data_IF_464935689037
#
_entry.id   IF_464935689037
#
_cell.length_a   1.000
_cell.length_b   1.000
_cell.length_c   1.000
_cell.angle_alpha   90.00
_cell.angle_beta   90.00
_cell.angle_gamma   90.00
#
_symmetry.space_group_name_H-M   'P 1'
#
loop_
_entity.id
_entity.type
_entity.pdbx_description
1 polymer ?
#
# COMPACT_ATOMS: atom_id res chain seq x y z
N UNK A 1 -0.82 4.77 17.49
CA UNK A 1 -1.95 4.92 17.09
C UNK A 1 -2.12 5.39 15.78
N UNK A 2 -2.46 7.32 15.57
CA UNK A 2 -2.70 7.81 14.92
C UNK A 2 -1.67 7.12 13.41
N UNK A 3 -0.47 6.94 13.56
CA UNK A 3 0.48 6.79 12.86
C UNK A 3 0.35 5.58 11.87
N UNK A 4 -0.59 4.20 12.44
CA UNK A 4 -1.15 3.36 11.91
C UNK A 4 -2.17 3.20 11.03
N UNK A 5 -3.26 3.98 11.24
CA UNK A 5 -4.01 5.08 10.95
C UNK A 5 -3.97 5.46 9.73
N UNK A 6 -2.85 6.43 9.94
CA UNK A 6 -2.36 7.13 8.36
C UNK A 6 -2.07 6.39 7.46
N UNK A 7 -1.01 5.51 7.59
CA UNK A 7 -0.62 4.44 6.70
C UNK A 7 -1.75 3.83 6.23
N UNK A 8 -2.25 3.15 6.92
CA UNK A 8 -3.32 1.73 6.55
C UNK A 8 -4.80 2.60 5.97
N UNK A 9 -4.97 4.01 6.49
CA UNK A 9 -6.14 4.48 6.22
C UNK A 9 -5.53 5.04 4.08
N UNK A 10 -4.61 5.13 4.26
CA UNK A 10 -3.84 5.94 3.21
C UNK A 10 -3.52 4.61 1.71
N UNK A 11 -3.57 3.56 2.41
CA UNK A 11 -3.58 2.48 1.37
C UNK A 11 -4.97 2.17 1.15
N UNK A 12 -5.81 2.03 2.15
CA UNK A 12 -7.23 1.21 2.27
C UNK A 12 -8.05 2.32 1.19
N UNK A 13 -7.85 3.76 1.26
CA UNK A 13 -9.02 4.73 0.77
C UNK A 13 -8.49 6.20 0.21
N UNK A 14 -7.06 5.55 -0.22
CA UNK A 14 -6.79 6.69 -1.12
C UNK A 14 -6.20 6.16 -2.54
N UNK A 15 -7.14 6.81 -3.98
CA UNK A 15 -7.19 5.70 -4.91
C UNK A 15 -5.72 5.80 -5.38
N UNK A 16 -5.21 4.90 -6.02
CA UNK A 16 -4.03 4.69 -6.70
C UNK A 16 -3.82 5.64 -7.52
N UNK A 17 -4.22 6.47 -8.38
CA UNK A 17 -4.44 6.91 -9.31
C UNK A 17 -4.04 8.53 -8.59
N UNK A 18 -4.46 8.78 -6.97
CA UNK A 18 -4.39 10.36 -5.96
C UNK A 18 -2.58 9.69 -6.48
N UNK A 19 -1.95 10.42 -6.85
CA UNK A 19 -0.29 10.32 -6.71
C UNK A 19 -0.03 11.81 -6.71
N UNK A 20 1.45 11.81 -6.06
CA UNK A 20 2.03 13.42 -6.06
C UNK A 20 3.35 13.24 -7.33
N UNK A 21 2.63 14.39 -7.75
CA UNK A 21 3.60 14.58 -9.39
C UNK A 21 4.62 14.82 -9.37
N UNK A 22 5.78 14.09 -8.19
CA UNK A 22 7.06 13.84 -8.53
C UNK A 22 7.36 12.48 -9.56
N UNK A 23 9.32 12.94 -10.58
CA UNK A 23 9.19 12.06 -10.87
C UNK A 23 10.39 11.14 -9.48
N UNK A 24 9.86 9.87 -9.63
CA UNK A 24 8.97 8.94 -9.72
C UNK A 24 7.80 9.38 -9.03
N UNK A 25 6.57 9.05 -9.64
CA UNK A 25 5.43 9.45 -9.30
C UNK A 25 5.27 8.65 -7.95
N UNK A 26 4.80 9.35 -6.43
CA UNK A 26 5.29 8.97 -5.29
C UNK A 26 3.27 8.37 -4.31
N UNK A 27 2.89 7.76 -4.60
CA UNK A 27 1.65 7.40 -4.09
C UNK A 27 1.57 7.78 -2.31
N UNK A 28 0.15 8.52 -2.08
CA UNK A 28 -0.13 8.82 -0.62
C UNK A 28 0.52 8.02 0.36
N UNK A 29 0.44 6.38 0.01
CA UNK A 29 0.72 5.41 1.13
C UNK A 29 2.11 5.75 1.75
N UNK A 30 3.29 6.11 0.25
CA UNK A 30 4.64 6.03 0.74
C UNK A 30 4.58 7.23 1.81
N UNK A 31 4.09 8.27 1.20
CA UNK A 31 4.25 9.59 1.91
C UNK A 31 4.02 9.45 3.55
N UNK A 32 2.85 8.61 3.98
CA UNK A 32 2.13 8.26 5.20
C UNK A 32 3.28 7.58 5.55
N UNK A 33 3.98 6.76 5.46
CA UNK A 33 5.03 6.04 5.74
C UNK A 33 6.72 6.61 5.90
N UNK A 34 6.91 7.81 5.07
CA UNK A 34 7.91 8.45 5.63
C UNK A 34 7.47 9.27 6.61
N UNK A 35 6.41 10.18 6.53
CA UNK A 35 5.80 11.23 7.63
C UNK A 35 6.06 9.56 8.97
N UNK A 36 5.56 8.47 9.05
CA UNK A 36 5.69 7.86 10.43
C UNK A 36 7.25 7.70 10.67
N UNK A 37 7.58 7.15 9.45
CA UNK A 37 9.31 6.97 9.72
C UNK A 37 10.03 8.11 10.47
N UNK A 38 9.75 9.38 10.07
CA UNK A 38 10.51 10.59 10.44
C UNK A 38 9.76 11.14 11.77
N UNK A 39 8.72 10.32 12.34
CA UNK A 39 8.08 11.08 13.08
C UNK A 39 8.38 10.18 14.86
N UNK A 40 8.61 8.41 14.25
CA UNK A 40 9.14 7.62 14.99
C UNK A 40 10.86 7.22 14.99
N UNK A 41 11.77 7.66 14.10
CA UNK A 41 12.89 7.23 13.99
C UNK A 41 13.94 8.18 15.00
N UNK A 42 13.27 8.92 15.58
CA UNK A 42 14.33 9.45 16.70
C UNK A 42 14.24 9.12 17.84
N UNK A 43 15.29 8.17 18.65
CA UNK A 43 15.36 7.41 19.44
C UNK A 43 15.05 6.06 19.97
N UNK A 44 15.16 5.89 18.41
CA UNK A 44 14.74 4.10 17.84
C UNK A 44 16.12 3.48 17.92
N UNK A 45 16.41 2.45 18.85
CA UNK A 45 17.77 1.49 18.74
C UNK A 45 17.71 0.61 17.68
N UNK A 46 17.92 0.73 16.47
CA UNK A 46 18.05 -0.80 15.62
C UNK A 46 18.61 -1.99 16.32
N UNK A 47 18.04 -2.94 16.11
CA UNK A 47 18.14 -4.59 16.77
C UNK A 47 18.23 -5.09 15.57
N UNK A 48 18.64 -5.83 14.60
CA UNK A 48 18.61 -7.02 13.70
C UNK A 48 17.63 -8.34 14.30
N UNK A 49 16.45 -8.46 13.94
CA UNK A 49 15.87 -9.69 13.19
C UNK A 49 16.04 -10.37 12.56
N UNK A 50 15.48 -11.89 12.55
CA UNK A 50 14.98 -12.65 11.83
C UNK A 50 13.93 -12.21 10.73
N UNK A 51 13.32 -10.89 10.85
CA UNK A 51 12.33 -10.73 9.95
C UNK A 51 13.37 -9.22 8.89
N UNK A 52 14.37 -8.57 9.46
CA UNK A 52 15.33 -7.76 8.88
C UNK A 52 15.94 -8.74 8.25
N UNK A 53 16.62 -9.61 8.37
CA UNK A 53 17.31 -10.61 7.79
C UNK A 53 16.39 -11.16 6.22
N UNK A 54 15.04 -11.68 6.35
CA UNK A 54 14.34 -12.02 5.01
C UNK A 54 13.74 -10.82 4.67
N UNK A 55 13.39 -9.74 4.93
CA UNK A 55 13.48 -8.32 4.12
C UNK A 55 14.79 -8.21 3.10
N UNK A 56 15.46 -7.94 3.72
CA UNK A 56 16.94 -7.87 2.99
C UNK A 56 17.16 -8.77 2.05
N UNK A 57 17.42 -10.30 2.01
CA UNK A 57 17.24 -11.51 1.40
C UNK A 57 16.05 -11.01 0.10
N UNK A 58 14.73 -10.80 0.31
CA UNK A 58 13.97 -10.77 -0.67
C UNK A 58 14.46 -9.49 -1.54
N UNK A 59 14.98 -8.26 -0.89
CA UNK A 59 15.31 -6.93 -1.40
C UNK A 59 16.76 -7.65 -2.42
N UNK A 60 17.49 -8.60 -2.03
CA UNK A 60 18.67 -8.76 -3.03
C UNK A 60 18.38 -9.77 -3.96
N UNK A 61 17.54 -10.81 -3.82
CA UNK A 61 16.62 -11.28 -5.13
C UNK A 61 15.76 -10.66 -5.65
N UNK A 62 15.38 -9.41 -5.47
CA UNK A 62 14.63 -8.48 -6.51
C UNK A 62 15.81 -7.21 -7.27
N UNK A 63 17.21 -7.40 -6.67
CA UNK A 63 18.40 -6.78 -7.10
C UNK A 63 19.25 -7.26 -8.00
N UNK A 64 19.02 -9.02 -7.79
CA UNK A 64 19.46 -10.09 -9.11
C UNK A 64 18.05 -9.96 -10.36
N UNK A 65 17.00 -8.90 -10.14
CA UNK A 65 16.58 -8.91 -11.18
C UNK A 65 16.85 -7.72 -12.15
N UNK A 66 17.71 -6.95 -11.72
CA UNK A 66 18.56 -6.55 -12.73
C UNK A 66 19.85 -6.85 -13.42
N UNK A 67 19.71 -8.11 -12.96
CA UNK A 67 21.16 -9.11 -13.86
C UNK A 67 20.35 -9.66 -15.10
N UNK A 68 19.06 -9.75 -14.73
CA UNK A 68 18.17 -10.63 -15.65
C UNK A 68 17.89 -9.63 -16.95
N UNK A 69 17.75 -8.44 -16.96
CA UNK A 69 17.52 -7.19 -17.56
C UNK A 69 16.75 -6.47 -17.17
N UNK A 70 15.90 -6.26 -15.84
CA UNK A 70 15.08 -5.27 -15.45
C UNK A 70 15.80 -4.29 -15.38
N UNK A 71 15.23 -2.91 -16.00
CA UNK A 71 15.99 -1.70 -15.61
C UNK A 71 15.98 -1.08 -14.18
N UNK A 72 17.22 -0.63 -14.05
CA UNK A 72 17.51 -0.50 -12.41
C UNK A 72 17.46 0.98 -12.02
N UNK A 73 16.52 1.98 -12.91
CA UNK A 73 15.68 2.74 -12.74
C UNK A 73 14.24 2.33 -11.68
N UNK A 74 13.56 1.44 -12.21
CA UNK A 74 12.16 0.86 -12.00
C UNK A 74 12.54 0.03 -10.33
N UNK A 75 13.81 -1.07 -10.59
CA UNK A 75 13.94 -1.90 -9.42
C UNK A 75 14.22 -0.79 -8.25
N UNK A 76 14.93 0.41 -7.98
CA UNK A 76 15.29 1.38 -7.58
C UNK A 76 14.22 2.10 -6.76
N UNK A 77 13.37 2.63 -7.86
CA UNK A 77 12.37 3.12 -7.32
C UNK A 77 11.33 2.52 -6.35
N UNK A 78 10.95 1.08 -6.90
CA UNK A 78 10.52 0.36 -5.69
C UNK A 78 10.86 -0.09 -4.91
N UNK A 79 12.07 0.23 -4.54
CA UNK A 79 12.73 -0.54 -3.67
C UNK A 79 12.57 0.77 -2.50
N UNK A 80 13.28 1.56 -2.70
CA UNK A 80 12.86 3.31 -2.25
C UNK A 80 11.42 3.91 -1.96
N UNK A 81 10.88 3.78 -3.01
CA UNK A 81 9.84 4.40 -2.79
C UNK A 81 8.10 3.93 -2.42
N UNK A 82 8.69 2.44 -2.58
CA UNK A 82 8.02 1.59 -2.23
C UNK A 82 8.05 0.34 -1.05
N UNK A 83 8.73 -0.36 -1.00
CA UNK A 83 9.13 -1.74 0.08
C UNK A 83 10.25 -0.79 0.91
N UNK A 84 11.29 -0.01 0.95
CA UNK A 84 11.63 0.56 1.96
C UNK A 84 10.83 1.17 3.19
N UNK A 85 10.03 2.67 2.49
CA UNK A 85 9.16 2.94 3.36
C UNK A 85 8.72 2.52 4.13
N UNK A 86 7.62 1.58 3.40
CA UNK A 86 7.09 0.36 3.98
C UNK A 86 6.80 -0.04 5.16
N UNK A 87 8.24 -0.72 4.91
CA UNK A 87 9.07 -1.55 6.16
C UNK A 87 9.28 -1.09 7.17
N UNK A 88 10.24 0.03 7.06
CA UNK A 88 10.68 1.17 8.23
C UNK A 88 9.09 1.62 8.78
N UNK A 89 8.47 2.08 8.21
CA UNK A 89 7.07 2.72 8.83
C UNK A 89 6.37 1.46 9.69
N UNK A 90 6.32 -0.16 8.90
CA UNK A 90 5.85 -1.03 9.76
C UNK A 90 6.33 -1.73 10.94
N UNK A 91 7.56 -1.16 11.30
CA UNK A 91 9.20 -2.14 11.83
C UNK A 91 9.09 -1.04 13.30
N UNK A 92 8.65 0.32 12.89
CA UNK A 92 8.88 1.39 14.13
C UNK A 92 6.86 1.15 14.66
N UNK A 93 6.51 1.27 13.68
CA UNK A 93 5.12 0.72 14.56
C UNK A 93 5.01 -0.15 15.09
N UNK A 94 5.29 -1.25 14.80
CA UNK A 94 5.22 -2.73 15.83
C UNK A 94 5.74 -2.61 17.52
N UNK A 95 7.41 -1.86 16.97
CA UNK A 95 8.07 -1.52 18.13
C UNK A 95 7.71 -0.57 18.89
N UNK A 96 7.12 0.64 18.71
CA UNK A 96 6.51 1.77 19.39
C UNK A 96 4.81 1.57 20.16
N UNK A 97 4.25 0.63 19.28
CA UNK A 97 2.99 0.59 19.34
C UNK A 97 2.58 -1.24 20.33
N UNK A 98 3.53 -1.81 19.42
CA UNK A 98 2.67 -3.61 19.76
C UNK A 98 2.45 -3.69 18.98
N UNK A 99 2.22 -5.05 18.50
CA UNK A 99 1.64 -5.91 17.14
C UNK A 99 0.12 -6.19 17.19
N UNK A 100 -0.31 -6.52 18.44
CA UNK A 100 -1.61 -6.30 18.74
C UNK A 100 -2.23 -4.82 18.36
N UNK A 101 -1.74 -3.84 18.81
CA UNK A 101 -2.33 -2.41 18.25
C UNK A 101 -2.25 -2.52 17.05
N UNK A 102 -1.53 -2.42 16.17
CA UNK A 102 -1.27 -2.46 14.87
C UNK A 102 -2.31 -3.12 14.19
N UNK A 103 -2.15 -4.32 14.32
CA UNK A 103 -3.11 -5.53 14.26
C UNK A 103 -4.76 -5.33 14.43
N UNK A 104 -4.61 -3.81 15.40
CA UNK A 104 -6.16 -4.09 15.63
C UNK A 104 -6.26 -2.89 15.04
N UNK A 105 -5.79 -2.02 14.64
CA UNK A 105 -5.98 -0.68 13.42
C UNK A 105 -6.08 -1.60 11.77
N UNK A 106 -5.13 -2.07 11.72
CA UNK A 106 -5.56 -2.89 10.45
C UNK A 106 -6.72 -3.56 10.06
N UNK A 107 -7.23 -4.73 10.80
CA UNK A 107 -8.51 -5.05 10.99
C UNK A 107 -9.45 -4.21 11.32
N UNK A 108 -9.54 -3.16 11.55
CA UNK A 108 -10.82 -1.96 11.42
C UNK A 108 -10.55 -1.51 9.54
N UNK A 109 -9.30 -1.05 9.48
CA UNK A 109 -9.39 -0.92 8.06
C UNK A 109 -9.56 -1.37 7.14
N UNK A 110 -9.10 -2.99 7.23
CA UNK A 110 -9.74 -3.36 6.53
C UNK A 110 -11.02 -3.85 6.36
N UNK A 111 -11.61 -4.02 7.74
CA UNK A 111 -13.07 -4.65 7.88
C UNK A 111 -13.91 -3.56 6.77
N UNK A 112 -13.74 -2.07 6.87
CA UNK A 112 -13.97 -0.80 6.02
C UNK A 112 -13.81 -0.89 4.80
N UNK A 113 -12.66 -1.59 4.12
CA UNK A 113 -12.34 -1.54 2.97
C UNK A 113 -13.36 -2.84 2.39
N UNK A 114 -13.38 -4.05 2.98
CA UNK A 114 -14.24 -4.61 2.81
C UNK A 114 -15.97 -4.44 2.43
N UNK A 115 -15.84 -3.65 3.66
CA UNK A 115 -17.58 -3.35 3.28
C UNK A 115 -17.72 -2.39 1.93
N UNK A 116 -16.83 -1.28 1.98
CA UNK A 116 -16.55 -0.60 0.59
C UNK A 116 -16.65 -1.60 -0.86
N UNK A 117 -16.04 -2.31 -0.46
CA UNK A 117 -15.74 -3.06 -1.62
C UNK A 117 -17.25 -4.25 -2.08
N UNK A 118 -18.20 -4.50 -1.13
CA UNK A 118 -18.75 -5.63 -0.89
C UNK A 118 -20.41 -4.73 -1.58
N UNK A 119 -20.28 -3.24 -0.91
CA UNK A 119 -21.11 -2.19 -1.99
C UNK A 119 -20.73 -1.74 -2.71
N UNK A 120 -19.71 -1.94 -3.24
CA UNK A 120 -19.12 -1.85 -4.94
C UNK A 120 -19.57 -3.28 -6.04
N UNK A 121 -19.39 -4.24 -5.11
CA UNK A 121 -20.01 -5.34 -5.45
C UNK A 121 -21.87 -5.26 -5.98
N UNK A 122 -22.26 -5.13 -5.33
CA UNK A 122 -23.78 -4.90 -5.33
C UNK A 122 -24.41 -4.03 -6.03
N UNK A 123 -23.87 -2.72 -5.72
CA UNK A 123 -23.86 -1.37 -6.51
C UNK A 123 -23.47 -1.15 -7.83
N UNK A 124 -22.60 -1.94 -8.02
CA UNK A 124 -21.52 -1.87 -9.74
C UNK A 124 -20.92 -0.24 -9.47
N UNK A 125 -21.25 0.33 -8.60
CA UNK A 125 -20.82 1.48 -8.51
C UNK A 125 -19.18 2.00 -7.90
N UNK A 126 -17.98 2.43 -8.41
CA UNK A 126 -16.99 2.60 -7.63
C UNK A 126 -17.22 3.84 -6.64
N UNK A 127 -17.06 3.76 -5.81
CA UNK A 127 -17.09 5.00 -4.99
C UNK A 127 -15.75 6.66 -5.03
N UNK A 128 -14.48 5.49 -5.29
CA UNK A 128 -13.57 5.98 -5.42
C UNK A 128 -12.99 6.90 -6.87
N UNK A 129 -14.11 5.99 -7.76
CA UNK A 129 -13.99 6.66 -9.37
C UNK A 129 -14.62 8.35 -9.66
N UNK A 130 -14.96 8.93 -8.16
CA UNK A 130 -15.56 10.55 -8.29
C UNK A 130 -14.69 11.11 -7.73
N UNK A 131 -12.96 10.53 -7.31
CA UNK A 131 -12.18 11.69 -7.02
C UNK A 131 -11.78 11.40 -8.11
N UNK A 132 -11.41 12.36 -9.03
CA UNK A 132 -11.31 12.97 -10.26
C UNK A 132 -9.77 13.74 -10.68
N UNK A 133 -8.59 13.40 -10.44
CA UNK A 133 -7.23 13.85 -10.95
C UNK A 133 -7.15 14.15 -12.14
N UNK A 134 -6.52 15.25 -12.57
CA UNK A 134 -5.81 15.39 -14.20
C UNK A 134 -4.92 14.39 -14.25
N UNK A 135 -4.34 13.46 -14.60
CA UNK A 135 -3.11 12.99 -14.87
C UNK A 135 -3.60 12.00 -15.43
N UNK A 136 -2.16 11.21 -16.15
CA UNK A 136 -2.53 9.78 -16.75
C UNK A 136 -2.64 8.50 -16.37
N UNK A 137 -2.62 8.73 -15.37
CA UNK A 137 -2.85 7.01 -13.80
C UNK A 137 -4.30 7.23 -13.92
N UNK A 138 -5.00 8.29 -13.77
CA UNK A 138 -6.74 8.38 -13.33
C UNK A 138 -7.52 8.10 -14.67
N UNK A 139 -6.68 8.40 -15.69
CA UNK A 139 -6.88 7.83 -17.02
C UNK A 139 -7.21 5.93 -17.32
N UNK A 140 -5.84 5.71 -16.92
CA UNK A 140 -5.33 4.35 -17.14
C UNK A 140 -6.42 3.27 -15.89
N UNK A 141 -6.38 3.75 -14.26
CA UNK A 141 -6.91 3.44 -13.74
C UNK A 141 -7.98 3.51 -13.11
N UNK A 142 -8.67 4.36 -13.41
CA UNK A 142 -9.70 4.93 -12.97
C UNK A 142 -11.19 4.26 -13.86
N UNK A 143 -10.72 3.77 -15.03
CA UNK A 143 -12.17 3.11 -15.39
C UNK A 143 -12.31 1.76 -14.91
N UNK A 144 -13.73 1.20 -15.18
CA UNK A 144 -14.06 -0.27 -14.70
C UNK A 144 -13.94 -1.11 -15.17
N UNK A 145 -12.96 -1.80 -14.82
CA UNK A 145 -12.70 -3.13 -15.36
C UNK A 145 -13.65 -4.38 -15.37
N UNK A 146 -14.34 -5.07 -16.32
CA UNK A 146 -15.34 -5.90 -16.78
C UNK A 146 -15.18 -6.98 -17.00
N UNK A 147 -15.31 -8.19 -17.02
CA UNK A 147 -15.30 -9.35 -17.30
C UNK A 147 -16.51 -10.01 -18.23
N UNK A 148 -16.64 -9.72 -19.06
CA UNK A 148 -17.61 -10.33 -19.85
C UNK A 148 -19.16 -9.47 -18.91
N UNK A 149 -20.01 -10.20 -18.59
CA UNK A 149 -21.26 -8.99 -18.13
C UNK A 149 -20.93 -8.54 -16.26
N UNK A 150 -19.76 -8.95 -15.96
CA UNK A 150 -19.68 -8.42 -14.76
C UNK A 150 -18.54 -7.55 -14.78
N UNK A 151 -19.10 -6.64 -14.04
CA UNK A 151 -18.05 -5.49 -13.14
C UNK A 151 -17.08 -6.25 -12.18
N UNK A 152 -15.68 -6.05 -12.02
CA UNK A 152 -15.04 -5.92 -11.47
C UNK A 152 -15.02 -5.24 -9.72
N UNK A 153 -14.61 -5.52 -8.66
CA UNK A 153 -14.34 -4.38 -8.12
C UNK A 153 -13.28 -4.08 -7.57
N UNK A 154 -12.96 -3.22 -7.56
CA UNK A 154 -11.14 -2.42 -7.34
C UNK A 154 -11.38 -1.35 -6.09
N UNK A 155 -12.13 -0.97 -5.96
CA UNK A 155 -12.08 -0.30 -4.72
C UNK A 155 -11.13 1.08 -4.68
N UNK A 156 -10.51 1.41 -3.98
CA UNK A 156 -9.26 2.17 -3.95
C UNK A 156 -7.94 1.95 -4.59
N UNK A 157 -7.62 0.52 -5.16
CA UNK A 157 -6.84 -0.07 -5.72
C UNK A 157 -6.43 0.34 -7.10
N UNK A 158 -7.69 0.65 -7.71
CA UNK A 158 -7.42 0.16 -9.56
C UNK A 158 -7.79 -1.28 -9.95
N UNK A 159 -7.22 -1.84 -9.24
CA UNK A 159 -7.02 -3.08 -9.53
C UNK A 159 -7.56 -4.38 -8.94
N UNK A 160 -8.39 -5.64 -9.46
CA UNK A 160 -9.08 -6.44 -8.53
C UNK A 160 -7.95 -7.01 -8.26
N UNK A 161 -7.23 -7.61 -8.71
CA UNK A 161 -6.03 -8.51 -7.96
C UNK A 161 -5.10 -7.66 -6.69
N UNK A 162 -5.04 -6.38 -6.84
CA UNK A 162 -4.28 -5.85 -5.45
C UNK A 162 -5.17 -5.99 -4.85
N UNK A 163 -6.94 -5.12 -4.76
CA UNK A 163 -7.39 -5.39 -3.75
C UNK A 163 -7.98 -6.79 -3.19
N UNK A 164 -8.00 -7.67 -4.09
CA UNK A 164 -7.79 -9.46 -3.65
C UNK A 164 -6.89 -9.61 -2.72
N UNK A 165 -5.97 -9.31 -3.19
CA UNK A 165 -4.28 -9.62 -2.28
C UNK A 165 -4.53 -8.99 -0.97
N UNK A 166 -4.84 -7.26 -1.05
CA UNK A 166 -4.61 -6.55 0.17
C UNK A 166 -5.65 -7.84 1.01
N UNK A 167 -6.95 -7.61 1.20
CA UNK A 167 -8.05 -8.57 1.60
C UNK A 167 -7.03 -9.83 2.14
N UNK A 168 -6.85 -10.39 1.37
CA UNK A 168 -6.01 -11.95 1.64
C UNK A 168 -4.91 -12.24 2.47
N UNK A 169 -4.23 -10.88 2.76
CA UNK A 169 -3.66 -10.49 3.50
C UNK A 169 -3.99 -10.27 5.09
N UNK A 170 -5.26 -9.52 4.94
CA UNK A 170 -6.22 -9.17 6.60
C UNK A 170 -6.55 -10.64 7.29
N UNK A 171 -6.98 -11.99 6.28
CA UNK A 171 -7.35 -12.94 7.31
C UNK A 171 -7.04 -13.42 8.22
N UNK A 172 -5.37 -13.78 8.34
CA UNK A 172 -5.04 -14.06 9.63
C UNK A 172 -5.14 -13.37 10.75
N UNK A 173 -5.56 -12.12 10.25
CA UNK A 173 -5.76 -11.13 12.15
C UNK A 173 -7.19 -11.13 12.68
#
# INVERSE_FOLDING_TARGET
IAGAALVMGAIGFVPVWVMIPFEPNVPPATLACFLVVLALLPGFSWRLTSGDLMVATAWGLVGLSVSAGSPLNYVLSDLVFGALPAYLAGRLLVERLGLRRVAEVLAIVWIAVSVLALLEAVTTINLFSYITVHNNLYEEWSPPLARGSLTRVEGAFGHPIALGVCLAAGIPL
#
